data_IF_941163018256
#
_entry.id   IF_941163018256
#
_cell.length_a   1.000
_cell.length_b   1.000
_cell.length_c   1.000
_cell.angle_alpha   90.00
_cell.angle_beta   90.00
_cell.angle_gamma   90.00
#
_symmetry.space_group_name_H-M   'P 1'
#
loop_
_entity.id
_entity.type
_entity.pdbx_description
1 polymer ?
#
# COMPACT_ATOMS: atom_id res chain seq x y z
N UNK A 1 1.10 -62.89 30.69
CA UNK A 1 1.72 -63.89 29.04
C UNK A 1 2.80 -62.42 29.40
N UNK A 2 4.41 -63.68 29.58
CA UNK A 2 5.33 -63.40 30.01
C UNK A 2 6.03 -63.31 28.63
N UNK A 3 7.03 -62.36 28.09
CA UNK A 3 8.18 -62.53 26.82
C UNK A 3 8.88 -63.45 26.35
N UNK A 4 8.67 -64.72 27.85
CA UNK A 4 9.78 -65.74 28.11
C UNK A 4 9.00 -67.00 27.44
N UNK A 5 7.51 -66.71 27.21
CA UNK A 5 6.71 -68.01 26.65
C UNK A 5 7.07 -67.95 25.33
N UNK A 6 7.66 -66.60 24.25
CA UNK A 6 7.55 -66.93 22.86
C UNK A 6 8.64 -68.10 23.05
N UNK A 7 8.68 -68.61 21.50
CA UNK A 7 9.73 -69.42 21.02
C UNK A 7 10.98 -68.50 20.10
N UNK A 8 12.01 -68.87 20.62
CA UNK A 8 13.41 -68.29 20.18
C UNK A 8 13.61 -67.20 19.15
N UNK A 9 13.14 -68.26 17.93
CA UNK A 9 12.91 -67.71 16.80
C UNK A 9 11.79 -65.89 16.70
N UNK A 10 11.32 -65.94 17.30
CA UNK A 10 10.05 -64.85 17.39
C UNK A 10 11.09 -63.85 18.37
N UNK A 11 11.27 -64.06 19.68
CA UNK A 11 12.22 -63.14 20.00
C UNK A 11 13.06 -62.45 19.21
N UNK A 12 14.41 -63.26 18.71
CA UNK A 12 15.66 -62.74 17.96
C UNK A 12 14.75 -61.82 16.75
N UNK A 13 13.60 -62.20 16.00
CA UNK A 13 12.78 -61.31 15.00
C UNK A 13 12.48 -60.09 15.78
N UNK A 14 12.17 -60.00 16.96
CA UNK A 14 11.85 -58.84 17.80
C UNK A 14 13.21 -58.36 18.15
N UNK A 15 14.17 -58.65 18.56
CA UNK A 15 15.52 -58.03 19.21
C UNK A 15 16.02 -57.57 18.21
N UNK A 16 15.93 -58.03 16.86
CA UNK A 16 16.90 -57.68 15.80
C UNK A 16 16.39 -55.95 15.15
N UNK A 17 15.26 -55.16 16.03
CA UNK A 17 14.64 -54.35 15.49
C UNK A 17 14.88 -53.12 16.19
N UNK A 18 15.57 -53.64 17.48
CA UNK A 18 16.21 -53.01 18.55
C UNK A 18 17.60 -52.49 18.47
N UNK A 19 17.54 -51.23 18.63
CA UNK A 19 19.13 -50.38 18.85
C UNK A 19 19.75 -51.15 19.71
N UNK A 20 21.19 -50.69 19.64
CA UNK A 20 22.16 -50.62 20.23
C UNK A 20 21.86 -51.20 21.91
N UNK A 21 21.57 -49.61 22.50
CA UNK A 21 20.86 -49.43 23.71
C UNK A 21 19.77 -50.20 24.22
N UNK A 22 19.17 -50.22 23.41
CA UNK A 22 18.03 -51.08 23.90
C UNK A 22 18.17 -52.40 24.24
N UNK A 23 18.83 -53.02 23.28
CA UNK A 23 19.25 -54.57 23.49
C UNK A 23 19.94 -54.73 24.63
N UNK A 24 20.92 -53.63 24.97
CA UNK A 24 21.46 -54.03 26.06
C UNK A 24 20.76 -53.91 27.50
N UNK A 25 19.36 -53.04 27.83
CA UNK A 25 18.91 -52.69 28.72
C UNK A 25 18.02 -54.17 28.74
N UNK A 26 17.71 -54.75 27.36
CA UNK A 26 17.10 -55.96 27.33
C UNK A 26 17.67 -57.19 27.75
N UNK A 27 18.92 -57.47 27.85
CA UNK A 27 19.76 -58.12 28.05
C UNK A 27 19.86 -58.04 29.74
N UNK A 28 19.80 -57.05 30.64
CA UNK A 28 19.39 -56.81 32.21
C UNK A 28 18.29 -57.13 32.40
N UNK A 29 17.26 -57.34 31.47
CA UNK A 29 16.21 -57.73 32.40
C UNK A 29 15.88 -59.52 32.62
N UNK A 30 16.55 -60.57 31.83
CA UNK A 30 16.08 -61.47 31.92
C UNK A 30 17.88 -62.61 31.47
N UNK A 31 17.55 -63.58 32.08
CA UNK A 31 18.89 -63.74 31.80
C UNK A 31 18.90 -64.68 30.64
N UNK A 32 17.69 -65.67 30.07
CA UNK A 32 17.31 -65.73 28.88
C UNK A 32 17.29 -64.53 27.34
N UNK A 33 16.80 -63.29 27.61
CA UNK A 33 17.44 -62.36 26.59
C UNK A 33 18.66 -62.49 26.85
N UNK A 34 19.31 -62.35 27.38
CA UNK A 34 20.50 -61.74 27.66
C UNK A 34 21.23 -63.07 26.57
N UNK A 35 20.96 -64.29 26.38
CA UNK A 35 21.50 -64.68 26.16
C UNK A 35 21.01 -64.95 24.32
N UNK A 36 19.84 -64.67 24.29
CA UNK A 36 19.49 -64.63 22.77
C UNK A 36 19.95 -62.95 22.51
N UNK A 37 19.98 -61.80 23.51
CA UNK A 37 20.58 -60.44 22.67
C UNK A 37 22.48 -60.58 22.34
N UNK A 38 23.09 -61.49 23.14
CA UNK A 38 24.34 -61.85 23.07
C UNK A 38 24.56 -62.81 21.85
N UNK A 39 23.35 -63.46 20.92
CA UNK A 39 23.75 -64.12 20.14
C UNK A 39 24.49 -64.06 18.99
N UNK A 40 25.25 -64.39 18.54
CA UNK A 40 26.44 -64.15 17.48
C UNK A 40 25.14 -64.28 15.77
N UNK A 41 24.60 -65.04 15.48
CA UNK A 41 23.36 -64.77 14.54
C UNK A 41 22.20 -63.92 14.14
N UNK A 42 22.16 -63.34 15.38
CA UNK A 42 21.66 -61.79 15.33
C UNK A 42 22.38 -60.75 14.88
N UNK A 43 23.86 -60.47 15.59
CA UNK A 43 24.54 -60.01 15.30
C UNK A 43 24.90 -59.50 13.75
N UNK A 44 24.94 -60.93 12.70
CA UNK A 44 25.52 -61.21 11.85
C UNK A 44 24.55 -60.59 10.81
N UNK A 45 23.26 -61.08 10.93
CA UNK A 45 21.91 -60.68 10.42
C UNK A 45 22.02 -58.86 10.35
N UNK A 46 21.96 -58.12 11.86
CA UNK A 46 22.04 -56.86 11.41
C UNK A 46 23.20 -56.32 11.23
N UNK A 47 24.19 -56.94 11.20
CA UNK A 47 25.87 -56.32 10.49
C UNK A 47 25.18 -56.29 8.63
N UNK A 48 24.41 -57.34 7.89
CA UNK A 48 24.33 -57.81 6.50
C UNK A 48 22.96 -56.75 6.62
N UNK A 49 22.23 -56.55 7.04
CA UNK A 49 21.13 -55.54 6.95
C UNK A 49 21.58 -53.74 6.80
N UNK A 50 22.62 -54.00 8.03
CA UNK A 50 23.44 -52.14 8.39
C UNK A 50 24.26 -51.63 7.08
N UNK A 51 24.90 -53.51 5.86
CA UNK A 51 25.80 -52.69 5.07
C UNK A 51 24.67 -52.63 3.71
N UNK A 52 24.08 -53.61 3.84
CA UNK A 52 23.24 -53.27 2.74
C UNK A 52 22.50 -51.93 2.67
N UNK A 53 22.17 -51.10 4.33
CA UNK A 53 21.16 -50.18 4.59
C UNK A 53 22.27 -48.94 4.01
N UNK A 54 23.59 -49.38 4.30
CA UNK A 54 24.62 -48.16 4.26
C UNK A 54 24.67 -47.86 3.21
N UNK A 55 24.91 -48.89 2.19
CA UNK A 55 25.67 -49.67 0.76
C UNK A 55 24.06 -48.18 -0.22
N UNK A 56 23.10 -48.71 -0.06
CA UNK A 56 21.97 -47.67 -0.32
C UNK A 56 22.01 -46.86 0.12
N UNK A 57 21.63 -46.06 1.14
CA UNK A 57 21.71 -44.95 1.62
C UNK A 57 22.85 -43.48 1.49
N UNK A 58 24.52 -44.34 0.93
CA UNK A 58 25.54 -43.58 0.61
C UNK A 58 25.12 -42.98 -0.44
N UNK A 59 24.62 -44.07 -1.53
CA UNK A 59 24.40 -43.30 -2.79
C UNK A 59 22.83 -42.57 -3.13
N UNK A 60 22.42 -42.28 -2.42
CA UNK A 60 21.45 -41.76 -2.13
C UNK A 60 21.28 -40.25 -1.68
N UNK A 61 22.34 -39.90 -1.07
CA UNK A 61 23.52 -39.15 -0.47
C UNK A 61 23.03 -37.71 -1.37
N UNK A 62 22.74 -36.49 -1.16
CA UNK A 62 23.08 -35.15 -1.86
C UNK A 62 24.76 -34.70 -1.74
N UNK A 63 25.16 -34.44 -3.10
CA UNK A 63 26.04 -34.21 -3.25
C UNK A 63 26.73 -32.85 -2.69
N UNK A 64 27.94 -32.68 -2.05
CA UNK A 64 28.17 -31.65 -0.85
C UNK A 64 27.94 -30.13 -1.07
N UNK A 65 28.06 -29.76 -2.44
CA UNK A 65 27.36 -28.43 -3.23
C UNK A 65 26.09 -28.39 -3.13
N UNK A 66 25.20 -28.99 -3.02
CA UNK A 66 23.58 -28.84 -3.21
C UNK A 66 23.55 -28.89 -1.14
N UNK A 67 24.54 -29.08 -0.26
CA UNK A 67 24.50 -28.64 1.09
C UNK A 67 25.35 -27.30 1.42
N UNK A 68 26.09 -26.78 0.35
CA UNK A 68 26.52 -25.61 0.81
C UNK A 68 25.76 -24.57 -0.02
N UNK A 69 25.73 -22.90 0.65
CA UNK A 69 25.56 -21.61 0.40
C UNK A 69 26.13 -21.62 -1.39
N UNK A 70 25.21 -21.07 -1.92
CA UNK A 70 23.86 -20.40 -2.22
C UNK A 70 22.36 -21.08 -1.74
N UNK A 71 22.65 -22.53 -1.85
CA UNK A 71 20.99 -23.60 -1.94
C UNK A 71 21.05 -23.67 -0.53
N UNK A 72 21.80 -24.21 0.04
CA UNK A 72 21.17 -24.55 1.53
C UNK A 72 22.63 -24.16 3.07
N UNK A 73 21.99 -23.79 4.10
CA UNK A 73 22.92 -23.37 4.89
C UNK A 73 23.51 -24.96 6.19
N UNK A 74 23.22 -26.12 5.77
CA UNK A 74 23.00 -27.00 6.29
C UNK A 74 24.85 -27.39 5.95
N UNK A 75 25.66 -27.33 5.32
CA UNK A 75 27.44 -27.52 5.55
C UNK A 75 28.03 -26.22 5.23
N UNK A 76 28.83 -25.37 6.47
CA UNK A 76 29.62 -24.53 6.52
C UNK A 76 30.81 -24.69 6.83
N UNK A 77 31.91 -24.31 5.39
CA UNK A 77 33.12 -24.44 5.66
C UNK A 77 33.40 -23.14 6.70
N UNK A 78 34.84 -23.31 7.04
CA UNK A 78 35.17 -21.94 8.01
C UNK A 78 35.45 -21.04 6.62
N UNK A 79 35.52 -20.90 5.48
CA UNK A 79 35.07 -19.86 4.62
C UNK A 79 34.12 -18.87 4.63
N UNK A 80 32.32 -19.91 4.63
CA UNK A 80 31.60 -19.23 5.22
C UNK A 80 31.58 -18.50 6.38
N UNK A 81 31.56 -19.70 7.29
CA UNK A 81 31.71 -18.87 8.76
C UNK A 81 32.43 -17.59 9.25
N UNK A 82 33.45 -17.01 8.57
CA UNK A 82 34.52 -16.28 8.30
C UNK A 82 33.48 -15.29 7.45
N UNK A 83 32.84 -15.56 6.45
CA UNK A 83 32.58 -14.86 5.50
C UNK A 83 31.18 -13.73 6.41
N UNK A 84 30.30 -14.68 6.84
CA UNK A 84 28.87 -15.06 8.09
C UNK A 84 29.77 -13.63 8.79
N UNK A 85 30.60 -13.78 9.89
CA UNK A 85 31.12 -13.08 10.33
C UNK A 85 31.40 -11.63 9.48
N UNK A 86 32.20 -11.40 8.94
CA UNK A 86 32.21 -10.21 8.27
C UNK A 86 31.03 -9.77 7.79
N UNK A 87 30.42 -9.97 7.35
CA UNK A 87 29.16 -10.10 6.30
C UNK A 87 28.03 -9.14 7.81
N UNK A 88 28.47 -9.29 9.01
CA UNK A 88 27.77 -9.15 10.39
C UNK A 88 28.21 -8.25 10.66
N UNK A 89 29.51 -8.06 10.77
CA UNK A 89 30.36 -6.57 11.48
C UNK A 89 29.87 -5.67 9.97
N UNK A 90 29.98 -5.64 8.88
CA UNK A 90 29.55 -4.99 8.07
C UNK A 90 27.93 -3.94 8.07
N UNK A 91 27.24 -5.44 8.56
CA UNK A 91 25.59 -4.78 8.67
C UNK A 91 26.22 -3.93 10.09
N UNK A 92 26.13 -4.50 11.05
CA UNK A 92 26.33 -3.71 12.06
C UNK A 92 26.97 -1.92 12.28
N UNK A 93 28.11 -2.30 10.93
CA UNK A 93 28.61 -0.81 10.89
C UNK A 93 27.99 -0.03 10.01
N UNK A 94 26.93 -0.59 9.19
CA UNK A 94 26.31 0.36 8.44
C UNK A 94 25.20 0.48 9.05
N UNK A 95 24.51 0.12 10.06
CA UNK A 95 23.30 0.32 10.83
C UNK A 95 23.78 1.22 11.76
N UNK A 96 24.90 1.40 12.58
CA UNK A 96 25.35 2.24 13.33
C UNK A 96 25.26 3.58 12.61
N UNK A 97 25.92 3.81 11.16
CA UNK A 97 25.99 4.82 10.60
C UNK A 97 24.72 5.49 10.52
N UNK A 98 23.70 3.76 10.11
CA UNK A 98 22.34 4.86 9.30
C UNK A 98 21.40 5.17 10.50
N UNK A 99 21.51 5.00 11.86
CA UNK A 99 20.82 5.37 13.55
C UNK A 99 21.79 6.52 13.73
N UNK A 100 23.14 6.91 13.46
CA UNK A 100 23.47 7.81 13.54
C UNK A 100 22.99 9.33 12.89
N UNK A 101 22.80 9.02 11.53
CA UNK A 101 22.30 10.03 10.28
C UNK A 101 20.58 9.79 10.68
N UNK A 102 19.84 8.82 11.88
CA UNK A 102 18.67 9.26 11.62
C UNK A 102 18.11 10.55 11.78
N UNK A 103 17.21 10.90 11.01
CA UNK A 103 16.25 12.49 11.11
C UNK A 103 15.41 12.21 12.19
N UNK A 104 15.59 12.87 12.93
CA UNK A 104 14.17 13.27 13.91
C UNK A 104 12.61 13.32 13.34
N UNK A 105 11.52 12.55 14.50
CA UNK A 105 10.53 12.50 13.83
C UNK A 105 9.73 13.47 13.43
N UNK A 106 9.69 14.85 13.89
CA UNK A 106 9.75 16.16 13.36
C UNK A 106 10.24 16.34 12.31
N UNK A 107 11.17 16.19 11.35
CA UNK A 107 11.31 16.23 10.26
C UNK A 107 10.96 15.17 9.14
N UNK A 108 10.57 14.69 9.68
CA UNK A 108 9.74 13.00 9.04
C UNK A 108 8.17 13.82 8.70
N UNK A 109 7.83 14.69 9.47
CA UNK A 109 6.26 14.66 9.52
C UNK A 109 6.41 16.46 8.26
N UNK A 110 7.30 16.87 9.21
CA UNK A 110 7.95 18.25 7.97
C UNK A 110 7.53 17.73 6.34
N UNK A 111 8.30 16.80 5.94
CA UNK A 111 9.07 15.91 5.08
C UNK A 111 7.48 16.01 4.23
N UNK A 112 6.64 15.48 4.97
CA UNK A 112 5.40 14.02 4.75
C UNK A 112 5.46 12.97 4.84
N UNK A 113 6.54 12.46 4.82
CA UNK A 113 7.13 11.33 4.39
C UNK A 113 5.55 10.05 5.51
N UNK A 114 6.22 10.77 6.94
CA UNK A 114 5.22 10.24 7.99
C UNK A 114 3.41 11.99 7.91
N UNK A 115 2.70 10.93 7.94
CA UNK A 115 1.11 11.26 8.35
C UNK A 115 1.74 12.45 9.46
N UNK A 116 0.95 13.20 9.76
CA UNK A 116 0.57 14.25 11.15
C UNK A 116 -0.33 13.51 11.72
N UNK A 117 -0.92 12.86 11.18
CA UNK A 117 -2.19 11.96 11.83
C UNK A 117 -2.07 10.82 12.91
N UNK A 118 -0.94 10.15 12.61
CA UNK A 118 -0.55 9.33 13.25
C UNK A 118 0.45 9.61 14.55
N UNK A 119 0.91 10.93 14.66
CA UNK A 119 1.44 11.64 15.19
C UNK A 119 0.76 12.38 16.46
N UNK A 120 1.31 12.46 18.00
CA UNK A 120 0.64 13.17 18.89
C UNK A 120 1.87 14.35 19.36
N UNK A 121 1.96 15.21 20.20
CA UNK A 121 2.51 15.85 20.36
C UNK A 121 2.73 15.91 21.95
N UNK A 122 3.90 15.23 22.40
CA UNK A 122 3.77 15.11 24.09
C UNK A 122 3.86 16.39 24.75
N UNK A 123 2.77 16.22 25.74
CA UNK A 123 2.86 18.04 26.48
C UNK A 123 3.50 18.10 27.64
N UNK A 124 4.65 16.84 27.88
CA UNK A 124 5.84 17.19 29.12
C UNK A 124 6.98 17.61 28.72
N UNK A 125 7.49 17.01 26.93
CA UNK A 125 8.73 17.31 25.98
C UNK A 125 8.74 17.80 25.32
N UNK A 126 7.55 17.97 25.40
CA UNK A 126 7.53 19.07 23.14
C UNK A 126 7.67 18.18 22.32
N UNK A 127 8.01 17.03 22.38
CA UNK A 127 8.49 16.15 21.25
C UNK A 127 7.40 15.39 20.29
N UNK A 128 7.35 15.14 19.41
CA UNK A 128 6.50 14.00 18.60
C UNK A 128 6.64 12.51 18.59
N UNK A 129 5.74 11.99 18.84
CA UNK A 129 5.70 10.80 18.94
C UNK A 129 4.80 9.77 18.47
N UNK A 130 5.57 8.89 17.32
CA UNK A 130 4.64 8.47 16.50
C UNK A 130 3.69 6.92 17.44
N UNK A 131 2.67 6.51 16.82
CA UNK A 131 1.94 5.49 17.47
C UNK A 131 0.89 5.74 18.52
N UNK A 132 0.52 7.15 18.92
CA UNK A 132 -0.48 7.68 20.14
C UNK A 132 -1.30 8.38 19.30
N UNK A 133 -1.48 8.71 17.98
CA UNK A 133 -2.32 8.83 17.06
C UNK A 133 -3.31 7.89 16.64
N UNK A 134 -3.96 8.53 15.61
CA UNK A 134 -4.70 7.43 14.74
C UNK A 134 -3.69 6.20 14.12
N UNK A 135 -3.97 5.02 14.30
CA UNK A 135 -2.84 3.82 13.62
C UNK A 135 -3.13 4.00 12.53
N UNK A 136 -1.66 3.60 12.02
CA UNK A 136 -1.41 4.02 10.65
C UNK A 136 -2.23 3.02 9.33
N UNK A 137 -2.87 2.10 10.34
CA UNK A 137 -4.19 0.78 8.97
C UNK A 137 -5.07 1.60 9.48
N UNK A 138 -5.33 2.55 9.77
CA UNK A 138 -7.04 3.29 9.98
C UNK A 138 -6.66 4.43 9.22
N UNK A 139 -5.60 5.25 8.61
CA UNK A 139 -5.56 6.61 8.42
C UNK A 139 -5.75 6.34 6.52
N UNK A 140 -5.99 5.31 5.86
CA UNK A 140 -6.16 5.39 5.07
C UNK A 140 -7.56 4.91 4.63
N UNK A 141 -8.16 4.62 5.61
CA UNK A 141 -9.80 4.72 5.76
C UNK A 141 -10.34 6.16 5.98
N UNK A 142 -9.88 6.53 6.89
CA UNK A 142 -10.31 7.90 7.58
C UNK A 142 -9.60 9.35 6.34
N UNK A 143 -8.83 8.58 5.41
CA UNK A 143 -8.25 9.90 4.60
C UNK A 143 -9.22 9.72 3.41
N UNK A 144 -9.79 8.79 2.60
CA UNK A 144 -11.13 7.96 1.92
C UNK A 144 -12.11 9.04 2.67
N UNK A 145 -12.94 8.45 3.49
CA UNK A 145 -14.28 9.19 4.21
C UNK A 145 -14.08 10.93 3.72
N UNK A 146 -13.18 11.54 4.63
CA UNK A 146 -12.51 12.81 4.78
C UNK A 146 -12.70 13.57 2.69
N UNK A 147 -12.39 12.31 2.38
CA UNK A 147 -12.20 13.33 0.65
C UNK A 147 -13.73 13.33 -0.20
N UNK A 148 -14.37 11.76 0.58
CA UNK A 148 -16.03 11.82 -0.29
C UNK A 148 -16.76 12.48 0.98
N UNK A 149 -16.38 12.99 2.03
CA UNK A 149 -16.99 14.23 2.94
C UNK A 149 -16.64 15.74 1.83
N UNK A 150 -15.39 16.04 1.84
CA UNK A 150 -14.95 17.18 1.22
C UNK A 150 -15.88 17.29 -0.86
N UNK A 151 -15.71 16.03 -1.29
CA UNK A 151 -16.32 15.98 -2.40
C UNK A 151 -17.34 15.97 -2.49
N UNK A 152 -18.34 15.65 -2.04
CA UNK A 152 -19.72 15.73 -1.62
C UNK A 152 -20.14 17.19 -0.95
N UNK A 153 -19.45 18.14 -0.08
CA UNK A 153 -19.72 19.29 0.41
C UNK A 153 -19.64 20.45 -0.73
N UNK A 154 -18.46 19.62 -1.65
CA UNK A 154 -18.32 21.06 -2.56
C UNK A 154 -19.13 21.07 -3.57
N UNK A 155 -20.08 19.49 -4.01
CA UNK A 155 -20.98 19.13 -4.74
C UNK A 155 -22.11 20.30 -4.67
N UNK A 156 -22.67 20.40 -3.10
CA UNK A 156 -23.58 20.94 -2.75
C UNK A 156 -23.47 22.27 -2.34
N UNK A 157 -22.57 23.04 -2.17
CA UNK A 157 -21.72 24.15 -2.65
C UNK A 157 -22.08 24.42 -3.87
N UNK A 158 -21.28 23.67 -4.97
CA UNK A 158 -21.10 24.47 -6.46
C UNK A 158 -23.09 24.50 -6.79
N UNK A 159 -24.19 23.37 -6.89
CA UNK A 159 -25.08 23.53 -7.14
C UNK A 159 -26.02 24.66 -6.25
N UNK A 160 -25.68 25.01 -4.92
CA UNK A 160 -26.18 26.12 -4.66
C UNK A 160 -25.66 27.55 -4.91
N UNK A 161 -24.30 27.43 -5.23
CA UNK A 161 -23.86 28.59 -5.98
C UNK A 161 -23.99 28.92 -7.32
N UNK A 162 -24.73 28.03 -8.44
CA UNK A 162 -25.07 27.54 -9.22
C UNK A 162 -26.25 27.85 -9.35
N UNK A 163 -27.18 27.44 -8.82
CA UNK A 163 -28.75 28.19 -7.99
C UNK A 163 -28.55 29.88 -8.07
N UNK A 164 -28.13 30.19 -7.00
CA UNK A 164 -27.83 31.49 -6.85
C UNK A 164 -27.52 32.36 -8.05
N UNK A 165 -26.51 31.89 -8.94
CA UNK A 165 -25.99 32.24 -10.31
C UNK A 165 -27.41 32.27 -11.12
N UNK A 166 -28.08 31.15 -11.38
CA UNK A 166 -29.09 30.90 -12.21
C UNK A 166 -30.12 32.42 -11.87
N UNK A 167 -30.81 32.74 -10.55
CA UNK A 167 -31.67 33.31 -10.07
C UNK A 167 -31.28 34.57 -10.60
N UNK A 168 -29.72 35.00 -9.94
CA UNK A 168 -28.83 36.47 -10.85
C UNK A 168 -29.39 36.22 -12.36
N UNK A 169 -29.00 35.76 -12.93
CA UNK A 169 -29.05 35.80 -14.12
C UNK A 169 -30.90 35.83 -14.82
N UNK A 170 -31.79 35.13 -14.33
CA UNK A 170 -33.24 35.53 -14.39
C UNK A 170 -33.80 36.55 -14.07
N UNK A 171 -33.04 37.19 -12.73
CA UNK A 171 -32.87 38.40 -12.16
C UNK A 171 -32.92 39.31 -13.21
N UNK A 172 -31.46 39.21 -14.13
CA UNK A 172 -30.94 39.98 -14.98
C UNK A 172 -31.96 39.72 -16.49
N UNK A 173 -32.22 38.57 -16.27
CA UNK A 173 -32.99 37.88 -17.84
C UNK A 173 -34.65 38.28 -17.75
N UNK A 174 -34.64 39.30 -16.55
CA UNK A 174 -35.84 39.95 -16.56
C UNK A 174 -35.31 41.35 -17.62
N UNK A 175 -35.74 40.68 -19.22
CA UNK A 175 -34.84 40.69 -20.56
C UNK A 175 -34.41 42.91 -20.63
N UNK A 176 -34.08 42.68 -22.25
CA UNK A 176 -34.20 43.97 -22.26
C UNK A 176 -35.43 45.00 -22.18
N UNK A 177 -36.46 44.09 -22.25
CA UNK A 177 -37.69 44.96 -21.84
C UNK A 177 -37.25 45.88 -19.78
N UNK A 178 -37.20 45.04 -19.32
CA UNK A 178 -37.13 46.26 -17.99
C UNK A 178 -35.85 46.64 -18.08
N UNK A 179 -34.99 46.47 -18.66
CA UNK A 179 -34.15 48.13 -19.05
C UNK A 179 -34.71 48.80 -19.68
N UNK A 180 -35.43 48.68 -20.97
CA UNK A 180 -36.24 49.70 -21.24
C UNK A 180 -37.02 50.16 -20.82
N UNK A 181 -37.89 49.52 -19.94
CA UNK A 181 -38.81 49.66 -19.22
C UNK A 181 -38.21 50.92 -18.09
N UNK A 182 -37.19 50.42 -17.48
CA UNK A 182 -36.12 51.85 -16.12
C UNK A 182 -36.26 52.43 -17.01
N UNK A 183 -35.66 52.52 -17.81
CA UNK A 183 -35.03 53.76 -19.13
C UNK A 183 -36.18 54.66 -19.42
N UNK A 184 -37.18 53.76 -20.32
CA UNK A 184 -38.35 54.70 -20.61
C UNK A 184 -39.20 55.41 -19.43
N UNK A 185 -38.61 55.33 -18.08
CA UNK A 185 -39.92 55.79 -16.88
C UNK A 185 -38.72 56.62 -15.97
N UNK A 186 -36.83 56.62 -16.44
CA UNK A 186 -36.50 57.73 -15.92
C UNK A 186 -36.64 58.87 -17.07
N UNK A 187 -37.01 58.79 -18.14
CA UNK A 187 -37.18 59.52 -19.59
C UNK A 187 -38.22 60.19 -18.98
N UNK A 188 -39.18 59.86 -19.20
CA UNK A 188 -40.83 59.87 -18.85
C UNK A 188 -40.77 61.48 -17.47
N UNK A 189 -39.75 61.16 -16.35
CA UNK A 189 -39.79 61.60 -14.95
C UNK A 189 -38.64 63.04 -15.36
N UNK A 190 -37.88 62.95 -16.31
CA UNK A 190 -37.19 63.79 -16.89
C UNK A 190 -38.34 64.66 -17.59
N UNK A 191 -38.99 64.17 -18.67
CA UNK A 191 -39.88 65.15 -19.31
C UNK A 191 -41.04 65.76 -18.58
N UNK A 192 -41.15 64.93 -17.49
CA UNK A 192 -42.47 65.97 -16.92
C UNK A 192 -41.87 66.63 -15.85
N UNK A 193 -40.00 67.42 -16.20
CA UNK A 193 -39.37 68.31 -15.09
C UNK A 193 -38.95 69.13 -16.22
N UNK A 194 -39.62 69.23 -17.89
CA UNK A 194 -38.86 69.08 -18.83
C UNK A 194 -40.07 70.12 -19.44
N UNK A 195 -41.11 70.65 -18.96
CA UNK A 195 -42.30 70.94 -19.98
C UNK A 195 -41.77 72.71 -19.97
N UNK A 196 -41.01 73.17 -19.39
CA UNK A 196 -40.58 74.51 -19.84
C UNK A 196 -39.22 74.79 -20.47
N UNK A 197 -38.98 75.04 -21.93
CA UNK A 197 -37.80 75.46 -22.64
C UNK A 197 -37.28 74.47 -23.66
N UNK A 198 -36.82 74.94 -24.73
CA UNK A 198 -35.74 74.36 -25.77
C UNK A 198 -36.11 73.04 -26.82
N UNK A 199 -36.38 73.57 -27.81
CA UNK A 199 -36.07 72.55 -29.24
C UNK A 199 -35.11 71.43 -28.88
N UNK A 200 -35.57 70.30 -29.16
CA UNK A 200 -34.30 69.16 -29.08
C UNK A 200 -34.44 68.19 -30.39
N UNK A 201 -33.61 68.34 -31.26
CA UNK A 201 -33.74 67.68 -32.75
C UNK A 201 -33.72 66.41 -32.79
N UNK A 202 -34.88 65.40 -33.63
CA UNK A 202 -34.99 63.97 -32.98
C UNK A 202 -33.63 63.62 -33.97
N UNK A 203 -32.54 62.66 -33.62
CA UNK A 203 -31.43 62.23 -34.94
C UNK A 203 -32.09 61.35 -35.73
N UNK A 204 -31.96 61.73 -37.03
CA UNK A 204 -31.99 60.78 -38.41
C UNK A 204 -31.51 59.69 -38.28
N UNK A 205 -32.68 58.59 -38.63
CA UNK A 205 -32.64 57.38 -38.80
C UNK A 205 -31.09 56.75 -39.19
N UNK A 206 -30.54 57.71 -39.80
CA UNK A 206 -29.04 56.89 -40.63
C UNK A 206 -27.73 57.23 -40.11
N UNK A 207 -27.48 57.44 -38.77
CA UNK A 207 -26.61 57.23 -37.85
C UNK A 207 -26.76 55.83 -36.99
N UNK A 208 -27.79 55.39 -37.27
CA UNK A 208 -28.28 54.18 -36.09
C UNK A 208 -27.78 52.88 -36.89
N UNK A 209 -27.83 52.87 -38.52
CA UNK A 209 -27.53 52.46 -39.44
C UNK A 209 -26.32 51.47 -39.52
N UNK A 210 -25.36 52.49 -39.43
CA UNK A 210 -23.52 52.87 -39.13
C UNK A 210 -22.94 51.80 -38.30
N UNK A 211 -23.61 52.76 -36.86
CA UNK A 211 -23.45 51.50 -35.84
C UNK A 211 -24.20 50.01 -35.92
N UNK A 212 -25.13 49.88 -36.44
CA UNK A 212 -25.66 48.62 -36.62
C UNK A 212 -24.20 47.75 -36.90
N UNK A 213 -23.90 48.37 -38.28
CA UNK A 213 -23.08 47.13 -39.31
C UNK A 213 -21.65 47.29 -38.39
N UNK A 214 -21.55 47.99 -37.97
CA UNK A 214 -20.17 48.70 -37.12
C UNK A 214 -19.57 47.00 -35.99
N UNK A 215 -20.83 46.88 -35.28
CA UNK A 215 -20.73 45.70 -34.46
C UNK A 215 -21.60 44.25 -34.95
N UNK A 216 -21.68 44.23 -35.84
CA UNK A 216 -22.63 43.09 -37.07
C UNK A 216 -20.97 42.67 -37.42
N UNK A 217 -20.13 42.98 -38.30
CA UNK A 217 -18.62 42.96 -38.75
C UNK A 217 -17.64 42.15 -37.38
N UNK A 218 -17.23 42.58 -36.45
CA UNK A 218 -16.88 42.64 -35.17
C UNK A 218 -17.22 41.49 -34.78
N UNK A 219 -18.59 40.52 -34.90
CA UNK A 219 -18.75 39.36 -34.17
C UNK A 219 -18.86 38.23 -35.38
N UNK A 220 -18.54 39.08 -36.62
CA UNK A 220 -17.95 37.89 -38.13
C UNK A 220 -16.68 37.37 -37.67
N UNK A 221 -15.80 38.20 -37.56
CA UNK A 221 -14.38 37.10 -37.05
C UNK A 221 -14.08 35.91 -36.77
N UNK A 222 -14.42 35.89 -35.69
CA UNK A 222 -14.62 34.48 -34.66
C UNK A 222 -15.54 32.99 -34.94
N UNK A 223 -16.31 33.19 -35.91
CA UNK A 223 -16.93 31.72 -36.42
C UNK A 223 -15.63 31.31 -37.91
N UNK A 224 -15.20 31.38 -37.86
CA UNK A 224 -14.69 30.10 -38.92
C UNK A 224 -14.48 28.76 -38.24
N UNK A 225 -14.86 27.60 -38.56
CA UNK A 225 -14.90 26.40 -37.91
C UNK A 225 -13.53 25.51 -38.95
N UNK A 226 -12.53 25.07 -37.91
CA UNK A 226 -10.92 24.54 -37.90
C UNK A 226 -11.61 23.23 -39.15
N UNK A 227 -11.35 23.39 -40.72
CA UNK A 227 -11.41 22.14 -41.30
C UNK A 227 -10.27 21.51 -41.02
N UNK A 228 -10.42 20.15 -40.72
CA UNK A 228 -9.29 18.64 -40.88
C UNK A 228 -9.13 18.87 -41.91
N UNK A 229 -7.78 17.90 -42.33
CA UNK A 229 -7.56 17.30 -43.78
C UNK A 229 -7.86 15.77 -43.44
N UNK A 230 -8.61 15.68 -44.85
CA UNK A 230 -8.16 13.96 -45.29
C UNK A 230 -6.81 13.37 -45.74
N UNK A 231 -6.51 12.39 -45.83
CA UNK A 231 -5.55 11.17 -46.72
C UNK A 231 -4.07 11.22 -46.17
#
# INVERSE_FOLDING_TARGET
MSLCHLPDELLLRVLYFLDIPDLLYVSRTCRHLRLLSFDPLLHRLRLRYSQARISYLLRRRPPVLALQPPISTIYLTRTHLAARRLHWSLICIRLGRALSRRPKLSTLVCKKIVPRECCKRDLASGDIIWGTGIAGALLERKRRVEREHLCHGLRVWLESKAHQIQVRQKDAAGGVGILVWRFSRRLKITDSRQFSDGRVERPRREKVTRLKRFWENLAGEHSSPATMPPS
#
